data_IF_924914730749
#
_entry.id   IF_924914730749
#
_cell.length_a   1.000
_cell.length_b   1.000
_cell.length_c   1.000
_cell.angle_alpha   90.00
_cell.angle_beta   90.00
_cell.angle_gamma   90.00
#
_symmetry.space_group_name_H-M   'P 1'
#
loop_
_entity.id
_entity.type
_entity.pdbx_description
1 polymer ?
#
# COMPACT_ATOMS: atom_id res chain seq x y z
N UNK A 1 20.52 -5.12 -20.09
CA UNK A 1 20.36 -5.85 -21.18
C UNK A 1 21.55 -6.19 -21.78
N UNK A 2 22.52 -5.44 -20.79
CA UNK A 2 23.95 -5.78 -22.11
C UNK A 2 24.23 -7.46 -21.65
N UNK A 3 23.37 -8.37 -20.77
CA UNK A 3 23.95 -9.56 -20.34
C UNK A 3 23.24 -10.36 -21.10
N UNK A 4 21.73 -9.95 -21.74
CA UNK A 4 20.65 -10.61 -22.73
C UNK A 4 21.59 -10.79 -23.59
N UNK A 5 22.52 -9.42 -24.21
CA UNK A 5 22.76 -9.51 -25.00
C UNK A 5 23.90 -10.28 -26.38
N UNK A 6 24.71 -10.17 -24.51
CA UNK A 6 26.27 -11.08 -24.49
C UNK A 6 25.39 -12.74 -24.76
N UNK A 7 24.20 -12.79 -24.44
CA UNK A 7 23.82 -13.86 -24.05
C UNK A 7 22.45 -14.57 -25.50
N UNK A 8 22.81 -13.71 -26.25
CA UNK A 8 21.34 -13.91 -27.70
C UNK A 8 20.42 -13.80 -27.32
N UNK A 9 19.90 -13.53 -26.40
CA UNK A 9 19.05 -13.17 -25.55
C UNK A 9 17.54 -11.97 -26.06
N UNK A 10 16.80 -11.67 -26.29
CA UNK A 10 15.71 -10.95 -26.05
C UNK A 10 15.32 -10.59 -24.85
N UNK A 11 14.72 -9.17 -24.92
CA UNK A 11 14.37 -8.62 -23.39
C UNK A 11 12.35 -8.19 -23.93
N UNK A 12 11.96 -8.79 -23.35
CA UNK A 12 10.56 -8.41 -23.32
C UNK A 12 9.89 -7.16 -22.15
N UNK A 13 9.09 -6.02 -22.19
CA UNK A 13 8.90 -5.52 -21.31
C UNK A 13 7.41 -5.44 -20.76
N UNK A 14 6.98 -6.01 -19.29
CA UNK A 14 5.49 -6.07 -18.98
C UNK A 14 4.99 -5.11 -18.16
N UNK A 15 4.00 -4.69 -18.10
CA UNK A 15 3.72 -3.57 -17.52
C UNK A 15 3.54 -2.07 -17.81
N UNK A 16 2.66 -1.18 -17.72
CA UNK A 16 2.35 0.00 -18.53
C UNK A 16 3.28 0.57 -18.37
N UNK A 17 4.09 1.13 -16.42
CA UNK A 17 5.00 1.95 -16.54
C UNK A 17 6.36 1.42 -16.96
N UNK A 18 6.59 -0.12 -16.57
CA UNK A 18 8.19 -0.62 -17.52
C UNK A 18 8.39 0.25 -18.70
N UNK A 19 7.10 -0.38 -19.66
CA UNK A 19 6.92 -0.13 -21.00
C UNK A 19 7.19 1.31 -21.72
N UNK A 20 6.82 2.46 -20.63
CA UNK A 20 6.97 3.59 -20.82
C UNK A 20 8.53 4.38 -20.60
N UNK A 21 8.67 3.95 -19.55
CA UNK A 21 10.04 3.89 -18.83
C UNK A 21 11.19 3.42 -19.93
N UNK A 22 10.81 2.37 -20.51
CA UNK A 22 11.99 1.89 -21.30
C UNK A 22 12.03 2.48 -22.65
N UNK A 23 10.71 2.92 -22.93
CA UNK A 23 10.86 4.00 -24.26
C UNK A 23 11.45 5.06 -23.91
N UNK A 24 11.27 6.00 -22.76
CA UNK A 24 11.53 6.94 -22.82
C UNK A 24 12.98 6.87 -22.59
N UNK A 25 13.67 6.29 -21.65
CA UNK A 25 15.11 5.74 -21.64
C UNK A 25 16.03 5.72 -22.88
N UNK A 26 15.55 4.66 -23.92
CA UNK A 26 15.63 4.31 -24.98
C UNK A 26 15.78 6.03 -26.05
N UNK A 27 14.77 6.65 -25.95
CA UNK A 27 14.52 8.20 -26.35
C UNK A 27 15.43 8.85 -26.64
N UNK A 28 15.73 9.13 -25.17
CA UNK A 28 16.71 10.08 -24.50
C UNK A 28 18.20 9.74 -24.63
N UNK A 29 18.24 8.54 -24.49
CA UNK A 29 19.89 7.58 -25.10
C UNK A 29 20.51 7.36 -24.03
N UNK A 30 19.61 7.47 -22.94
CA UNK A 30 20.26 6.69 -21.55
C UNK A 30 20.29 4.77 -22.03
N UNK A 31 19.56 4.55 -22.24
CA UNK A 31 19.77 3.26 -22.33
C UNK A 31 19.49 2.83 -24.01
N UNK A 32 20.61 1.71 -24.15
CA UNK A 32 21.31 1.80 -25.34
C UNK A 32 21.02 0.24 -26.04
N UNK A 33 19.72 -0.19 -26.11
CA UNK A 33 19.19 -1.55 -26.92
C UNK A 33 19.26 -2.02 -27.60
N UNK A 34 19.54 -2.80 -28.78
CA UNK A 34 19.56 -2.96 -29.69
C UNK A 34 17.95 -2.97 -30.24
N UNK A 35 17.80 -2.91 -31.63
CA UNK A 35 16.36 -3.00 -32.18
C UNK A 35 15.69 -4.82 -32.22
N UNK A 36 16.81 -5.73 -32.32
CA UNK A 36 16.77 -7.00 -32.27
C UNK A 36 16.23 -7.48 -31.07
N UNK A 37 17.08 -7.00 -29.90
CA UNK A 37 17.10 -7.07 -28.75
C UNK A 37 15.84 -7.38 -27.56
N UNK A 38 15.17 -6.00 -28.22
CA UNK A 38 13.88 -5.21 -27.41
C UNK A 38 12.73 -5.55 -28.39
N UNK A 39 12.10 -6.56 -27.63
CA UNK A 39 10.36 -6.98 -28.31
C UNK A 39 8.93 -6.57 -27.66
N UNK A 40 8.34 -6.55 -28.20
CA UNK A 40 7.00 -6.10 -27.68
C UNK A 40 6.23 -7.74 -27.38
N UNK A 41 5.25 -6.94 -25.96
CA UNK A 41 4.89 -8.47 -25.51
C UNK A 41 3.89 -9.36 -26.45
N UNK A 42 3.39 -8.24 -26.94
CA UNK A 42 2.44 -9.02 -28.30
C UNK A 42 2.85 -9.82 -29.20
N UNK A 43 4.43 -9.73 -29.18
CA UNK A 43 5.30 -10.58 -30.21
C UNK A 43 5.81 -12.11 -29.12
N UNK A 44 5.21 -11.97 -27.79
CA UNK A 44 5.62 -13.44 -26.84
C UNK A 44 5.39 -14.42 -27.66
N UNK A 45 4.53 -14.91 -28.03
CA UNK A 45 3.86 -16.40 -28.73
C UNK A 45 4.80 -16.58 -29.92
N UNK A 46 5.78 -15.56 -30.53
CA UNK A 46 6.66 -16.25 -31.34
C UNK A 46 8.02 -16.35 -31.44
N UNK A 47 8.60 -15.99 -29.87
CA UNK A 47 9.55 -15.67 -29.48
C UNK A 47 9.96 -17.30 -28.51
N UNK A 48 11.38 -17.59 -28.61
CA UNK A 48 11.65 -18.84 -27.74
C UNK A 48 12.00 -19.04 -26.34
N UNK A 49 11.24 -19.33 -25.74
CA UNK A 49 11.20 -19.51 -24.18
C UNK A 49 12.64 -18.94 -23.50
N UNK A 50 13.55 -20.12 -23.79
CA UNK A 50 14.69 -19.74 -23.59
C UNK A 50 15.81 -18.76 -23.91
N UNK A 51 15.50 -18.20 -24.55
CA UNK A 51 15.86 -17.39 -25.12
C UNK A 51 15.17 -15.81 -24.84
N UNK A 52 14.36 -15.72 -24.05
CA UNK A 52 13.63 -14.42 -23.63
C UNK A 52 13.46 -14.61 -22.61
N UNK A 53 14.11 -13.28 -21.70
CA UNK A 53 13.95 -12.62 -20.63
C UNK A 53 12.71 -11.32 -20.41
N UNK A 54 11.69 -11.36 -19.55
CA UNK A 54 10.80 -10.87 -19.32
C UNK A 54 11.15 -9.66 -18.21
N UNK A 55 10.96 -8.21 -18.19
CA UNK A 55 11.16 -7.96 -17.00
C UNK A 55 9.66 -7.00 -16.84
N UNK A 56 9.42 -7.03 -15.60
CA UNK A 56 8.06 -6.73 -15.07
C UNK A 56 7.99 -6.03 -14.24
N UNK A 57 6.78 -5.43 -13.78
CA UNK A 57 6.12 -4.90 -12.38
C UNK A 57 5.90 -6.12 -11.48
N UNK A 58 5.66 -5.66 -10.09
CA UNK A 58 5.17 -6.43 -8.97
C UNK A 58 5.92 -6.87 -8.12
N UNK A 59 7.13 -6.03 -8.13
CA UNK A 59 8.15 -6.49 -7.11
C UNK A 59 7.68 -6.25 -5.45
N UNK A 60 6.75 -6.13 -5.45
CA UNK A 60 6.18 -5.31 -3.89
C UNK A 60 4.47 -5.68 -4.08
N UNK A 61 4.07 -6.54 -4.67
CA UNK A 61 3.11 -7.11 -4.85
C UNK A 61 1.81 -6.24 -4.73
N UNK A 62 1.23 -5.15 -5.46
CA UNK A 62 0.84 -4.42 -6.00
C UNK A 62 0.10 -5.44 -6.45
N UNK A 63 -1.37 -5.16 -6.33
CA UNK A 63 -2.42 -5.77 -6.94
C UNK A 63 -2.69 -5.91 -8.53
N UNK A 64 -2.61 -5.06 -8.90
CA UNK A 64 -2.65 -5.06 -10.38
C UNK A 64 -1.23 -4.65 -11.30
N UNK A 65 -0.43 -5.12 -10.67
CA UNK A 65 0.46 -5.71 -10.86
C UNK A 65 0.97 -6.97 -12.13
N UNK A 66 1.57 -6.83 -13.09
CA UNK A 66 2.13 -7.50 -14.36
C UNK A 66 2.21 -9.00 -13.20
N UNK A 67 3.44 -9.56 -12.17
CA UNK A 67 4.02 -10.40 -11.65
C UNK A 67 2.54 -10.91 -10.84
N UNK A 68 2.13 -9.72 -10.04
CA UNK A 68 0.94 -10.35 -9.21
C UNK A 68 -0.13 -11.02 -10.04
N UNK A 69 -0.59 -10.32 -11.13
CA UNK A 69 -1.53 -11.30 -12.13
C UNK A 69 -0.87 -12.26 -12.86
N UNK A 70 0.14 -12.38 -13.06
CA UNK A 70 0.96 -13.98 -13.26
C UNK A 70 0.90 -14.89 -12.12
N UNK A 71 1.19 -14.41 -10.93
CA UNK A 71 0.74 -15.34 -9.55
C UNK A 71 -0.42 -15.98 -9.13
N UNK A 72 -1.21 -15.09 -9.90
CA UNK A 72 -2.76 -15.58 -9.74
C UNK A 72 -3.55 -15.90 -10.55
N UNK A 73 -2.52 -16.27 -11.48
CA UNK A 73 -3.36 -17.03 -13.28
C UNK A 73 -4.21 -16.20 -13.71
N UNK A 74 -4.64 -14.88 -13.25
CA UNK A 74 -5.24 -13.79 -14.59
C UNK A 74 -4.35 -12.77 -15.40
N UNK A 75 -3.05 -13.41 -15.30
CA UNK A 75 -2.58 -12.66 -16.03
C UNK A 75 -3.25 -13.42 -17.77
N UNK A 76 -2.92 -12.36 -19.21
CA UNK A 76 -3.72 -12.31 -19.98
C UNK A 76 -2.46 -12.87 -21.12
N UNK A 77 -1.08 -11.88 -21.18
CA UNK A 77 0.08 -12.37 -21.46
C UNK A 77 1.02 -13.88 -21.51
N UNK A 78 0.97 -14.43 -19.82
CA UNK A 78 1.83 -15.03 -19.87
C UNK A 78 1.01 -16.13 -18.83
N UNK A 79 1.32 -17.23 -19.06
CA UNK A 79 1.05 -18.45 -17.85
C UNK A 79 2.42 -18.95 -17.80
N UNK A 80 2.69 -19.11 -16.11
CA UNK A 80 4.06 -19.42 -15.84
C UNK A 80 4.04 -20.83 -15.67
N UNK A 81 5.11 -21.42 -15.44
CA UNK A 81 5.19 -23.22 -15.18
C UNK A 81 6.09 -23.30 -14.60
N UNK A 82 6.70 -24.74 -14.19
CA UNK A 82 7.69 -25.38 -13.87
C UNK A 82 9.16 -25.20 -14.53
N UNK A 83 9.08 -24.50 -15.44
CA UNK A 83 10.09 -24.53 -16.36
C UNK A 83 10.92 -22.88 -16.07
N UNK A 84 9.86 -22.60 -15.36
CA UNK A 84 9.92 -20.40 -15.44
C UNK A 84 11.12 -20.47 -14.43
N UNK A 85 11.46 -19.33 -14.19
CA UNK A 85 12.58 -18.50 -13.23
C UNK A 85 12.12 -17.11 -12.86
N UNK A 86 11.88 -16.88 -11.71
CA UNK A 86 11.30 -15.78 -11.51
C UNK A 86 12.59 -15.13 -10.15
N UNK A 87 12.90 -13.89 -10.78
CA UNK A 87 14.11 -13.34 -9.85
C UNK A 87 13.00 -11.39 -9.41
N UNK A 88 13.32 -11.98 -7.96
CA UNK A 88 13.17 -10.59 -7.57
C UNK A 88 14.59 -9.63 -6.87
N UNK A 89 14.45 -8.64 -8.21
CA UNK A 89 15.56 -7.56 -8.09
C UNK A 89 15.43 -6.66 -6.97
N UNK A 90 14.50 -7.07 -6.11
CA UNK A 90 14.34 -5.81 -5.02
C UNK A 90 14.19 -6.46 -3.40
N UNK A 91 14.27 -5.38 -2.44
CA UNK A 91 13.88 -5.73 -1.04
C UNK A 91 12.27 -5.34 -0.92
N UNK A 92 11.35 -5.97 -0.21
CA UNK A 92 10.22 -5.70 0.12
C UNK A 92 10.51 -4.30 0.73
N UNK A 93 9.46 -3.15 0.58
CA UNK A 93 9.44 -2.55 1.21
C UNK A 93 8.51 -2.56 2.49
N UNK A 94 8.73 -1.88 3.63
CA UNK A 94 8.42 -2.18 5.41
C UNK A 94 6.61 -1.77 4.96
N UNK A 95 6.07 -2.89 5.22
CA UNK A 95 5.15 -2.92 4.93
C UNK A 95 4.08 -3.80 3.81
N UNK A 96 5.00 -3.75 3.15
CA UNK A 96 4.46 -4.86 1.61
C UNK A 96 5.44 -6.43 1.92
N UNK A 97 5.78 -7.17 3.33
CA UNK A 97 6.04 -8.26 3.05
C UNK A 97 5.26 -9.71 3.36
N UNK A 98 4.14 -9.15 3.34
CA UNK A 98 2.59 -9.92 3.08
C UNK A 98 2.58 -10.02 1.75
N UNK A 99 1.82 -9.38 0.85
CA UNK A 99 1.70 -8.83 -0.38
C UNK A 99 2.85 -9.64 -1.45
N UNK A 100 3.97 -9.10 -0.93
CA UNK A 100 5.15 -9.80 -1.95
C UNK A 100 5.35 -11.58 -1.24
N UNK A 101 5.29 -11.92 -0.08
CA UNK A 101 4.71 -13.29 0.21
C UNK A 101 3.90 -14.43 -0.44
N UNK A 102 2.51 -13.61 -0.57
CA UNK A 102 1.34 -13.58 -0.79
C UNK A 102 1.79 -14.14 -2.75
N UNK A 103 2.63 -13.19 -2.89
CA UNK A 103 3.20 -13.05 -4.65
C UNK A 103 4.25 -14.86 -4.68
N UNK A 104 4.74 -14.83 -4.05
CA UNK A 104 6.17 -15.53 -4.31
C UNK A 104 4.93 -16.87 -3.79
N UNK A 105 4.38 -17.43 -2.96
CA UNK A 105 3.66 -18.57 -2.87
C UNK A 105 2.81 -18.51 -3.83
N UNK A 106 2.05 -17.79 -4.40
CA UNK A 106 1.28 -17.60 -5.98
C UNK A 106 1.98 -18.35 -6.87
N UNK A 107 3.35 -18.16 -6.88
CA UNK A 107 4.32 -18.68 -8.18
C UNK A 107 4.69 -20.04 -7.61
N UNK A 108 5.16 -20.52 -6.75
CA UNK A 108 5.54 -21.56 -5.77
C UNK A 108 4.91 -22.31 -6.83
N UNK A 109 3.00 -22.37 -6.80
CA UNK A 109 1.76 -23.07 -6.73
C UNK A 109 1.83 -23.91 -8.33
N UNK A 110 2.56 -23.16 -8.98
CA UNK A 110 2.67 -22.98 -10.57
C UNK A 110 4.50 -24.14 -10.94
N UNK A 111 5.09 -24.65 -9.74
CA UNK A 111 6.24 -25.03 -9.91
C UNK A 111 7.62 -23.87 -10.15
N UNK A 112 7.51 -22.32 -10.51
CA UNK A 112 8.05 -21.61 -10.80
C UNK A 112 9.15 -21.39 -9.69
N UNK A 113 10.58 -21.56 -10.26
CA UNK A 113 12.05 -21.52 -9.00
C UNK A 113 11.89 -19.66 -9.14
N UNK A 114 11.78 -19.32 -7.44
CA UNK A 114 11.65 -18.31 -7.32
C UNK A 114 13.14 -17.72 -6.44
N UNK A 115 14.10 -16.78 -7.28
CA UNK A 115 15.10 -16.30 -6.50
C UNK A 115 14.96 -14.65 -6.06
N UNK A 116 15.31 -14.47 -4.94
CA UNK A 116 15.19 -13.13 -4.22
C UNK A 116 16.45 -12.56 -3.31
N UNK A 117 16.66 -11.25 -2.91
CA UNK A 117 18.02 -11.62 -2.10
C UNK A 117 18.16 -11.61 -1.10
N UNK A 118 17.02 -12.10 0.00
CA UNK A 118 17.50 -13.33 1.09
C UNK A 118 18.59 -14.83 0.53
N UNK A 119 18.24 -15.06 -0.63
CA UNK A 119 18.74 -16.07 -1.60
C UNK A 119 20.24 -16.27 -1.73
N UNK A 120 20.50 -15.18 -2.99
CA UNK A 120 21.29 -14.73 -3.63
C UNK A 120 21.07 -13.07 -3.70
N UNK A 121 22.52 -12.75 -4.22
CA UNK A 121 22.70 -11.24 -4.37
C UNK A 121 22.52 -10.64 -6.12
N UNK A 122 20.98 -10.68 -5.95
CA UNK A 122 20.41 -10.17 -6.77
C UNK A 122 19.62 -8.35 -7.04
N UNK A 123 20.19 -7.50 -5.90
CA UNK A 123 19.64 -6.52 -5.38
C UNK A 123 20.91 -5.61 -4.78
N UNK A 124 21.17 -4.76 -5.84
CA UNK A 124 21.70 -3.15 -5.02
C UNK A 124 20.58 -2.10 -4.66
N UNK A 125 20.86 -1.87 -3.26
CA UNK A 125 20.36 -0.75 -2.64
C UNK A 125 20.27 0.69 -3.57
N UNK A 126 19.13 1.40 -4.11
CA UNK A 126 19.66 2.86 -4.15
C UNK A 126 20.40 3.75 -3.44
N UNK A 127 19.94 3.18 -2.04
CA UNK A 127 20.32 4.08 -0.95
C UNK A 127 21.73 4.33 -0.28
N UNK A 128 22.23 5.13 -0.08
CA UNK A 128 23.79 5.47 0.13
C UNK A 128 23.73 4.57 1.69
N UNK A 129 25.02 3.75 1.40
CA UNK A 129 25.56 3.27 2.39
C UNK A 129 26.05 4.40 3.69
N UNK A 130 26.23 4.05 5.02
CA UNK A 130 27.20 4.79 5.77
C UNK A 130 28.72 5.51 5.31
N UNK A 131 29.55 4.57 5.35
CA UNK A 131 31.14 5.01 4.37
C UNK A 131 30.73 6.35 3.22
N UNK A 132 29.14 5.60 2.18
CA UNK A 132 29.18 6.52 1.08
C UNK A 132 28.65 7.88 1.12
N UNK A 133 27.28 7.77 2.09
CA UNK A 133 27.05 9.08 3.20
C UNK A 133 28.63 10.34 3.34
N UNK A 134 29.19 9.46 4.05
CA UNK A 134 30.51 9.94 4.94
C UNK A 134 31.58 10.69 3.70
N UNK A 135 31.97 10.02 2.62
CA UNK A 135 32.27 10.52 1.02
C UNK A 135 31.25 11.23 0.68
N UNK A 136 30.08 11.30 0.06
CA UNK A 136 29.48 13.01 -0.32
C UNK A 136 30.09 13.71 0.86
N UNK A 137 29.41 13.49 1.98
CA UNK A 137 30.17 14.41 3.27
C UNK A 137 31.52 15.71 2.88
N UNK A 138 32.51 14.40 2.88
CA UNK A 138 33.69 15.23 2.92
C UNK A 138 34.04 15.58 1.45
N UNK A 139 33.09 14.71 0.34
CA UNK A 139 33.15 15.95 -0.90
C UNK A 139 32.75 17.18 -1.09
N UNK A 140 31.58 17.18 -0.54
CA UNK A 140 30.29 18.66 -0.42
C UNK A 140 30.71 19.62 0.18
N UNK A 141 30.93 19.08 1.15
CA UNK A 141 31.86 19.96 2.50
C UNK A 141 31.03 20.97 3.04
N UNK A 142 29.63 20.45 3.56
CA UNK A 142 28.18 21.44 3.74
C UNK A 142 28.46 22.42 4.64
N UNK A 143 28.29 23.47 4.55
CA UNK A 143 28.22 24.87 5.30
C UNK A 143 27.04 24.19 6.45
N UNK A 144 26.06 23.88 5.80
CA UNK A 144 24.44 23.63 6.52
C UNK A 144 24.16 22.00 6.41
N UNK A 145 23.59 21.48 7.33
CA UNK A 145 23.48 20.22 7.30
C UNK A 145 21.74 19.72 7.53
N UNK A 146 20.94 19.75 6.59
CA UNK A 146 19.57 18.78 6.91
C UNK A 146 19.28 17.30 6.18
N UNK A 147 19.12 16.33 6.95
CA UNK A 147 18.78 15.38 6.78
C UNK A 147 17.63 15.09 6.25
N UNK A 148 16.85 14.16 5.03
CA UNK A 148 15.70 14.42 4.74
C UNK A 148 15.39 12.78 4.24
N UNK A 149 14.19 12.91 4.06
CA UNK A 149 13.93 10.95 3.33
C UNK A 149 13.86 10.16 4.50
N UNK A 150 13.47 9.75 5.39
CA UNK A 150 13.26 8.65 6.32
C UNK A 150 12.60 8.51 7.47
N UNK A 151 12.26 7.65 8.72
CA UNK A 151 12.07 8.08 9.36
C UNK A 151 12.51 9.08 10.62
N UNK A 152 11.89 9.46 11.62
CA UNK A 152 12.89 10.49 12.17
C UNK A 152 14.11 9.73 12.96
N UNK A 153 14.01 8.37 13.11
CA UNK A 153 15.36 7.52 13.82
C UNK A 153 16.28 7.66 12.65
N UNK A 154 16.58 7.87 11.66
CA UNK A 154 16.71 7.68 10.51
C UNK A 154 17.97 9.40 10.40
N UNK A 155 16.93 10.31 10.52
CA UNK A 155 17.08 11.61 10.59
C UNK A 155 18.17 11.63 11.54
N UNK A 156 18.36 11.25 12.86
CA UNK A 156 19.06 11.33 14.19
C UNK A 156 20.06 11.06 13.54
N UNK A 157 20.10 9.45 13.34
CA UNK A 157 21.32 8.88 12.97
C UNK A 157 22.04 9.33 11.96
N UNK A 158 21.74 10.07 10.96
CA UNK A 158 22.59 10.58 9.38
C UNK A 158 22.76 12.18 10.55
N UNK A 159 22.37 12.73 11.53
CA UNK A 159 22.84 13.53 11.97
C UNK A 159 24.34 13.29 12.85
N UNK A 160 24.22 12.13 13.53
CA UNK A 160 25.17 11.86 14.39
C UNK A 160 26.15 11.13 13.26
N UNK A 161 25.84 10.68 12.37
CA UNK A 161 27.27 10.62 11.45
C UNK A 161 27.74 11.64 10.70
N UNK A 162 27.14 12.98 10.40
CA UNK A 162 27.73 14.49 10.59
C UNK A 162 28.34 15.08 11.54
N UNK A 163 28.25 14.82 12.47
CA UNK A 163 28.95 15.04 14.03
C UNK A 163 29.80 14.23 13.80
N UNK A 164 30.01 13.18 13.51
CA UNK A 164 30.87 12.36 13.48
C UNK A 164 32.03 12.50 12.61
N UNK A 165 31.95 13.06 11.76
CA UNK A 165 32.23 13.76 10.77
C UNK A 165 33.18 15.13 10.90
N UNK A 166 32.71 16.01 12.35
CA UNK A 166 32.87 16.86 12.34
C UNK A 166 32.21 18.50 12.53
N UNK A 167 30.98 17.98 11.77
CA UNK A 167 29.96 19.19 11.71
C UNK A 167 29.24 19.62 13.18
N UNK A 168 29.46 20.47 13.37
CA UNK A 168 28.83 21.48 14.23
C UNK A 168 27.37 21.57 14.60
N UNK A 169 26.89 21.25 15.87
CA UNK A 169 25.41 21.38 16.35
C UNK A 169 24.54 21.64 15.52
N UNK A 170 25.21 23.11 15.95
CA UNK A 170 24.41 24.64 15.57
C UNK A 170 24.45 24.65 13.59
N UNK A 171 25.03 23.44 12.99
CA UNK A 171 24.88 23.80 11.78
C UNK A 171 23.86 22.76 11.41
N UNK A 172 23.56 21.98 11.76
CA UNK A 172 22.56 20.58 11.81
C UNK A 172 21.09 20.83 12.25
N UNK A 173 20.27 20.86 10.83
CA UNK A 173 19.22 21.15 11.33
C UNK A 173 18.26 19.83 10.81
N UNK A 174 17.28 19.00 12.36
CA UNK A 174 16.35 18.44 12.07
C UNK A 174 15.17 18.91 11.86
N UNK A 175 14.44 18.08 10.73
CA UNK A 175 13.41 18.84 10.00
C UNK A 175 11.85 17.71 10.30
N UNK A 176 10.60 17.74 10.46
CA UNK A 176 9.69 17.05 9.49
C UNK A 176 8.41 17.15 9.18
N UNK A 177 8.10 16.54 8.46
CA UNK A 177 6.86 17.33 7.26
C UNK A 177 6.11 18.47 7.60
N UNK A 178 6.45 19.26 6.61
CA UNK A 178 5.36 20.52 6.78
C UNK A 178 6.54 21.92 7.84
N UNK A 179 7.60 21.24 7.92
CA UNK A 179 8.16 22.36 9.17
C UNK A 179 9.30 23.14 7.62
N UNK A 180 9.00 24.36 8.35
CA UNK A 180 9.89 25.48 7.05
C UNK A 180 11.11 25.65 7.80
N UNK A 181 12.31 25.44 6.54
CA UNK A 181 13.64 25.82 7.15
C UNK A 181 14.26 26.70 5.86
N UNK A 182 14.89 27.20 6.85
CA UNK A 182 15.26 29.09 5.84
C UNK A 182 17.05 28.98 6.38
N UNK A 183 17.30 28.74 4.94
CA UNK A 183 19.31 28.72 5.22
C UNK A 183 19.42 30.38 4.44
N UNK A 184 20.56 30.93 4.90
CA UNK A 184 21.03 32.23 4.43
C UNK A 184 22.48 32.10 4.89
N UNK A 185 22.75 33.46 4.13
CA UNK A 185 24.50 33.65 4.66
C UNK A 185 24.82 33.80 6.06
N UNK A 186 23.63 34.21 7.25
CA UNK A 186 23.19 34.62 8.37
C UNK A 186 23.27 32.98 8.97
N UNK A 187 22.86 32.18 8.50
CA UNK A 187 22.69 31.11 9.23
C UNK A 187 21.11 30.18 9.20
N UNK A 188 20.94 29.03 9.29
CA UNK A 188 19.89 28.08 9.25
C UNK A 188 18.86 28.33 10.50
N UNK A 189 17.49 28.38 9.99
CA UNK A 189 16.55 28.78 10.75
C UNK A 189 15.90 27.92 10.68
N UNK A 190 14.78 27.50 11.63
CA UNK A 190 13.38 26.92 11.38
C UNK A 190 12.39 27.81 12.05
N UNK A 191 11.59 27.99 10.88
CA UNK A 191 10.59 29.44 10.76
C UNK A 191 9.09 28.65 11.28
N UNK A 192 8.97 27.69 11.80
CA UNK A 192 7.50 26.88 12.20
C UNK A 192 7.28 25.48 11.08
N UNK A 193 5.90 25.49 10.78
CA UNK A 193 5.43 24.52 10.08
C UNK A 193 4.01 24.87 9.83
N UNK A 194 3.59 24.19 8.48
CA UNK A 194 2.74 24.81 7.38
C UNK A 194 2.21 23.50 7.69
N UNK A 195 1.94 22.41 8.72
CA UNK A 195 1.17 21.08 8.61
C UNK A 195 1.42 20.21 7.38
N UNK A 196 1.88 19.14 8.08
CA UNK A 196 2.45 18.04 6.99
C UNK A 196 0.89 17.27 7.18
N UNK A 197 0.19 17.13 7.70
CA UNK A 197 -1.05 16.37 7.86
C UNK A 197 -1.52 15.64 6.37
N UNK A 198 -1.76 14.55 6.42
CA UNK A 198 -1.98 13.48 4.93
C UNK A 198 -3.19 14.44 4.98
N UNK A 199 -3.60 14.40 3.34
CA UNK A 199 -5.38 14.65 2.64
C UNK A 199 -5.39 13.37 2.09
N UNK A 200 -6.55 12.91 2.74
CA UNK A 200 -7.04 11.71 2.38
C UNK A 200 -7.95 12.10 1.41
N UNK A 201 -7.67 11.64 0.17
CA UNK A 201 -9.09 11.54 -1.32
C UNK A 201 -9.08 10.16 -1.62
N UNK A 202 -11.19 10.32 -2.39
CA UNK A 202 -11.74 9.54 -2.14
C UNK A 202 -12.20 9.81 -3.37
N UNK A 203 -11.73 9.21 -5.01
CA UNK A 203 -12.30 9.85 -6.00
C UNK A 203 -12.20 11.17 -6.38
N UNK A 204 -13.15 12.02 -6.17
CA UNK A 204 -13.26 13.37 -6.28
C UNK A 204 -13.89 14.45 -5.29
N UNK A 205 -14.19 13.84 -4.09
CA UNK A 205 -14.02 13.97 -2.82
C UNK A 205 -12.52 14.33 -2.17
N UNK A 206 -12.19 15.25 -1.83
CA UNK A 206 -10.83 15.72 -1.24
C UNK A 206 -11.42 15.64 0.44
N UNK A 207 -10.09 15.71 1.07
CA UNK A 207 -10.15 15.97 2.45
C UNK A 207 -11.32 15.01 3.25
N UNK A 208 -11.25 13.37 3.30
CA UNK A 208 -12.19 12.71 4.44
C UNK A 208 -11.00 12.82 5.58
N UNK A 209 -12.16 13.62 6.54
CA UNK A 209 -11.09 13.47 7.91
C UNK A 209 -10.82 12.22 8.45
N UNK A 210 -10.66 12.37 9.67
CA UNK A 210 -10.40 11.34 10.75
C UNK A 210 -11.45 10.51 10.81
N UNK A 211 -12.68 11.21 11.19
CA UNK A 211 -13.79 10.34 11.73
C UNK A 211 -14.83 9.58 10.93
N UNK A 212 -14.17 9.93 9.70
CA UNK A 212 -15.18 9.18 8.35
C UNK A 212 -14.16 8.38 8.07
N UNK A 213 -12.89 8.31 8.42
CA UNK A 213 -11.84 6.74 7.92
C UNK A 213 -12.06 5.68 8.93
N UNK A 214 -12.46 6.63 10.35
CA UNK A 214 -11.86 5.36 11.86
C UNK A 214 -13.52 4.75 11.19
N UNK A 215 -14.77 5.38 11.11
CA UNK A 215 -16.10 4.81 10.63
C UNK A 215 -16.07 3.78 9.44
N UNK A 216 -15.25 4.34 8.76
CA UNK A 216 -14.75 3.03 7.55
C UNK A 216 -14.36 1.77 7.99
N UNK A 217 -13.33 2.07 8.49
CA UNK A 217 -12.32 0.83 9.27
C UNK A 217 -13.02 0.25 9.95
N UNK A 218 -14.42 0.45 10.89
CA UNK A 218 -15.26 0.23 12.16
C UNK A 218 -15.87 -0.69 11.32
N UNK A 219 -16.34 -0.13 9.88
CA UNK A 219 -17.24 -1.11 8.94
C UNK A 219 -16.72 -1.83 8.25
N UNK A 220 -15.84 -1.79 7.91
CA UNK A 220 -14.76 -3.17 7.15
C UNK A 220 -14.18 -3.99 7.88
N UNK A 221 -13.87 -3.93 9.19
CA UNK A 221 -13.73 -4.91 9.80
C UNK A 221 -15.09 -6.07 10.83
N UNK A 222 -15.79 -5.15 11.84
CA UNK A 222 -17.00 -5.82 12.16
C UNK A 222 -17.89 -5.62 11.18
N UNK A 223 -18.44 -4.99 10.29
CA UNK A 223 -19.97 -4.78 9.04
C UNK A 223 -20.67 -3.71 10.14
N UNK A 224 -21.72 -4.16 8.96
CA UNK A 224 -22.76 -3.01 10.37
C UNK A 224 -24.11 -3.66 10.03
N UNK A 225 -24.96 -3.72 10.99
CA UNK A 225 -26.13 -4.20 11.44
C UNK A 225 -27.39 -2.89 11.88
N UNK A 226 -28.56 -2.97 10.94
CA UNK A 226 -29.73 -1.57 11.19
C UNK A 226 -30.51 -2.44 11.33
N UNK A 227 -31.17 -2.33 12.19
CA UNK A 227 -32.52 -2.39 12.87
C UNK A 227 -33.81 -1.52 12.96
N UNK A 228 -34.81 -1.56 11.69
CA UNK A 228 -35.68 -0.38 11.61
C UNK A 228 -36.97 -1.26 12.40
N UNK A 229 -37.43 -0.20 13.42
CA UNK A 229 -38.89 -0.39 14.08
C UNK A 229 -39.62 0.84 13.76
N UNK A 230 -40.97 0.58 13.69
CA UNK A 230 -42.18 1.48 13.19
C UNK A 230 -43.20 1.45 14.85
N UNK A 231 -42.97 2.23 15.77
CA UNK A 231 -43.82 2.40 16.91
C UNK A 231 -44.89 3.40 17.62
N UNK A 232 -46.26 3.19 17.60
CA UNK A 232 -47.01 3.76 18.40
C UNK A 232 -46.57 4.29 18.79
N UNK A 233 -46.08 5.80 19.77
CA UNK A 233 -46.58 5.94 21.09
C UNK A 233 -47.25 6.55 22.05
N UNK A 234 -48.42 6.68 21.29
CA UNK A 234 -49.97 6.87 21.62
C UNK A 234 -50.36 5.31 21.85
N UNK A 235 -50.05 4.59 21.26
CA UNK A 235 -50.53 2.91 21.47
C UNK A 235 -49.36 2.41 22.52
N UNK A 236 -48.43 2.78 22.74
CA UNK A 236 -47.67 2.05 23.09
C UNK A 236 -47.62 0.76 22.46
N UNK A 237 -47.16 0.75 21.41
CA UNK A 237 -47.35 -0.59 19.88
C UNK A 237 -46.24 -0.57 19.01
N UNK A 238 -45.69 -1.81 18.86
CA UNK A 238 -44.77 -1.54 17.58
C UNK A 238 -46.12 -2.39 16.29
N UNK A 239 -45.73 -0.73 15.24
CA UNK A 239 -47.06 -1.34 14.16
C UNK A 239 -46.14 -1.91 13.07
N UNK A 240 -44.60 -1.94 13.00
CA UNK A 240 -44.27 -2.70 11.97
C UNK A 240 -42.74 -3.03 12.61
N UNK A 241 -42.17 -3.86 11.98
CA UNK A 241 -40.78 -4.35 12.05
C UNK A 241 -40.92 -5.23 13.27
N UNK A 242 -39.64 -5.33 14.08
CA UNK A 242 -38.15 -5.27 13.63
C UNK A 242 -37.40 -5.70 12.18
N UNK A 243 -37.03 -4.74 11.17
CA UNK A 243 -36.66 -5.40 10.05
C UNK A 243 -35.05 -5.21 10.68
N UNK A 244 -34.29 -6.28 10.20
CA UNK A 244 -32.66 -6.36 10.50
C UNK A 244 -32.37 -6.36 8.71
N UNK A 245 -31.13 -5.43 8.46
CA UNK A 245 -30.16 -5.28 7.66
C UNK A 245 -28.95 -5.11 8.34
N UNK A 246 -28.24 -6.90 7.55
CA UNK A 246 -26.52 -6.31 7.59
C UNK A 246 -25.71 -6.65 6.45
N UNK A 247 -24.51 -6.25 6.82
CA UNK A 247 -23.48 -6.30 5.52
C UNK A 247 -22.30 -6.09 6.17
N UNK A 248 -21.43 -7.82 5.84
CA UNK A 248 -20.29 -7.88 6.79
C UNK A 248 -20.01 -7.87 8.00
N UNK A 249 -21.49 -8.39 8.65
CA UNK A 249 -21.22 -9.15 10.45
C UNK A 249 -21.28 -10.44 10.08
N UNK A 250 -21.62 -11.36 9.59
CA UNK A 250 -21.90 -12.60 9.69
C UNK A 250 -21.96 -13.47 8.31
N UNK A 251 -21.32 -14.47 8.26
CA UNK A 251 -21.19 -15.58 6.81
C UNK A 251 -23.01 -16.05 6.73
N UNK A 252 -23.14 -16.11 4.71
CA UNK A 252 -24.75 -16.50 4.07
C UNK A 252 -25.52 -17.58 4.53
N UNK A 253 -24.58 -18.66 5.32
CA UNK A 253 -25.52 -19.59 5.89
C UNK A 253 -26.39 -19.33 7.12
N UNK A 254 -25.71 -18.45 7.80
CA UNK A 254 -26.12 -17.99 9.47
C UNK A 254 -26.30 -16.96 9.52
N UNK A 255 -26.33 -16.38 8.07
CA UNK A 255 -27.37 -14.55 8.17
C UNK A 255 -28.41 -14.71 9.02
N UNK A 256 -29.40 -15.41 8.20
CA UNK A 256 -30.96 -15.17 8.27
C UNK A 256 -30.93 -15.85 9.58
N UNK A 257 -30.52 -16.71 10.48
CA UNK A 257 -30.58 -17.35 11.87
C UNK A 257 -30.44 -16.26 13.00
N UNK A 258 -29.45 -15.34 12.40
CA UNK A 258 -28.73 -14.04 13.33
C UNK A 258 -29.56 -13.16 12.97
N UNK A 259 -29.94 -12.37 11.97
CA UNK A 259 -31.10 -11.76 12.12
C UNK A 259 -32.12 -11.66 12.80
N UNK A 260 -32.74 -12.87 12.22
CA UNK A 260 -34.03 -13.19 13.36
C UNK A 260 -33.72 -13.35 14.58
N UNK A 261 -32.57 -13.75 15.21
CA UNK A 261 -32.66 -13.55 16.83
C UNK A 261 -32.03 -12.15 16.90
N UNK A 262 -31.64 -11.38 15.95
CA UNK A 262 -31.70 -9.91 16.84
C UNK A 262 -32.89 -9.22 16.81
N UNK A 263 -34.21 -9.32 15.58
CA UNK A 263 -35.15 -9.08 15.66
C UNK A 263 -36.05 -9.36 16.67
N UNK A 264 -36.04 -10.54 17.10
CA UNK A 264 -36.72 -11.00 18.22
C UNK A 264 -36.23 -10.92 19.72
N UNK A 265 -35.18 -10.55 19.36
CA UNK A 265 -34.74 -9.67 21.01
C UNK A 265 -35.15 -8.23 21.03
N UNK A 266 -34.72 -7.38 19.96
CA UNK A 266 -35.30 -6.07 19.92
C UNK A 266 -36.83 -5.98 19.95
N UNK A 267 -37.45 -6.68 19.26
CA UNK A 267 -39.07 -6.69 20.13
C UNK A 267 -39.32 -7.01 21.10
N UNK A 268 -38.81 -8.28 22.10
CA UNK A 268 -38.91 -8.36 23.52
C UNK A 268 -38.63 -6.99 24.18
N UNK A 269 -37.49 -6.79 24.14
CA UNK A 269 -36.84 -5.39 24.78
C UNK A 269 -37.94 -4.14 24.20
N UNK A 270 -38.02 -3.94 23.24
CA UNK A 270 -39.19 -2.77 22.78
C UNK A 270 -40.52 -3.16 23.76
N UNK A 271 -40.95 -4.01 23.50
CA UNK A 271 -42.63 -4.40 23.66
C UNK A 271 -42.25 -4.23 25.81
N UNK A 272 -40.98 -4.20 26.50
CA UNK A 272 -41.11 -4.71 27.74
C UNK A 272 -41.39 -2.93 28.39
N UNK A 273 -40.73 -1.98 27.36
CA UNK A 273 -40.10 -0.96 27.11
C UNK A 273 -41.05 0.35 27.09
N UNK A 274 -41.70 -0.24 26.24
CA UNK A 274 -43.23 0.41 25.92
C UNK A 274 -44.35 0.24 26.59
N UNK A 275 -44.30 -0.41 27.77
CA UNK A 275 -45.18 -0.29 29.27
C UNK A 275 -44.35 0.44 30.10
N UNK A 276 -43.78 0.75 29.89
CA UNK A 276 -43.36 2.54 31.25
C UNK A 276 -44.00 3.61 30.38
N UNK A 277 -44.31 4.50 31.05
CA UNK A 277 -44.88 5.32 29.86
C UNK A 277 -43.75 6.65 30.21
N UNK A 278 -42.64 6.65 30.87
CA UNK A 278 -41.58 7.40 31.19
C UNK A 278 -40.75 7.06 30.52
N UNK A 279 -40.62 6.13 29.27
CA UNK A 279 -39.82 5.94 28.23
C UNK A 279 -40.09 6.39 26.71
N UNK A 280 -39.29 7.42 26.40
CA UNK A 280 -39.10 8.56 25.37
C UNK A 280 -38.42 7.64 23.83
N UNK A 281 -38.52 8.37 23.02
CA UNK A 281 -38.09 7.78 21.52
C UNK A 281 -36.58 7.68 21.48
N UNK A 282 -36.09 8.72 22.58
CA UNK A 282 -34.43 8.86 22.58
C UNK A 282 -34.01 7.50 23.67
N UNK A 283 -34.75 7.13 24.65
CA UNK A 283 -34.56 5.69 25.34
C UNK A 283 -35.02 4.57 24.83
N UNK A 284 -35.71 4.79 23.85
CA UNK A 284 -36.21 3.54 23.06
C UNK A 284 -35.27 3.16 22.29
N UNK A 285 -34.23 3.95 21.58
CA UNK A 285 -33.74 3.75 20.37
C UNK A 285 -32.07 3.40 21.39
N UNK A 286 -32.40 3.87 22.68
CA UNK A 286 -30.82 3.01 22.80
C UNK A 286 -31.11 1.37 23.68
N UNK A 287 -32.53 0.94 23.77
CA UNK A 287 -32.63 -0.10 23.94
C UNK A 287 -32.56 -1.10 23.08
N UNK A 288 -32.94 -0.70 22.08
CA UNK A 288 -32.68 -1.34 20.46
C UNK A 288 -31.17 -1.20 20.11
N UNK A 289 -30.49 -0.89 21.02
CA UNK A 289 -28.78 -0.83 20.13
C UNK A 289 -27.81 -1.83 21.11
N UNK A 290 -28.77 -2.17 22.53
CA UNK A 290 -28.38 -3.05 23.23
C UNK A 290 -28.41 -4.47 23.09
#
# INVERSE_FOLDING_TARGET
YKRQVENDRVLVTLGLSMRRNVKLARDVGILRIPDWALRDIEDLDDLDPEQTLIVCTGSQGEPRAALTQMAIGQSKWLKLDDNDTVVFSSHPIPGNEAAVASVRNGLARYGVRVFHSGMVDVHTSGHGKQQELKTLHSVAVPEWFVPVHGEYAHLVAHRDLARDMGMPDDRVVLCEDGDQIVLSDDGGEHQGSIGGDHLYVDGMVGDLGNTVLSERRTLGDDGFVSVVVHVDMERGEIVAGPDVISRGWVELPALAGHEAAVADAVESDLVAALEDPDNDIGRLGQIARR
#
